data_IF_271528295641
#
_entry.id   IF_271528295641
#
_cell.length_a   1.000
_cell.length_b   1.000
_cell.length_c   1.000
_cell.angle_alpha   90.00
_cell.angle_beta   90.00
_cell.angle_gamma   90.00
#
_symmetry.space_group_name_H-M   'P 1'
#
loop_
_entity.id
_entity.type
_entity.pdbx_description
1 polymer ?
#
# COMPACT_ATOMS: atom_id res chain seq x y z
N UNK A 1 7.13 -4.54 1.78
CA UNK A 1 6.91 -5.55 0.63
C UNK A 1 7.45 -5.23 -0.59
N UNK A 2 7.42 -5.83 -1.67
CA UNK A 2 8.28 -5.56 -2.93
C UNK A 2 7.78 -4.45 -3.61
N UNK A 3 8.07 -4.05 -4.38
CA UNK A 3 7.67 -2.94 -5.52
C UNK A 3 6.99 -4.41 -6.73
N UNK A 4 6.12 -3.77 -7.43
CA UNK A 4 5.54 -4.51 -8.37
C UNK A 4 6.52 -5.38 -9.33
N UNK A 5 7.53 -4.37 -9.67
CA UNK A 5 8.65 -4.12 -10.82
C UNK A 5 9.68 -4.83 -10.51
N UNK A 6 10.31 -5.21 -8.85
CA UNK A 6 10.62 -5.65 -8.04
C UNK A 6 10.63 -7.22 -7.88
N UNK A 7 9.01 -7.56 -7.71
CA UNK A 7 8.42 -8.86 -7.67
C UNK A 7 8.84 -9.75 -8.90
N UNK A 8 8.38 -8.77 -9.72
CA UNK A 8 8.49 -9.00 -11.49
C UNK A 8 10.35 -9.63 -11.87
N UNK A 9 10.98 -9.80 -10.88
CA UNK A 9 12.78 -9.71 -10.94
C UNK A 9 13.27 -8.80 -12.21
N UNK A 10 12.46 -7.71 -11.98
CA UNK A 10 13.23 -6.21 -12.67
C UNK A 10 14.31 -5.80 -11.53
N UNK A 11 14.89 -4.90 -12.08
CA UNK A 11 15.39 -4.05 -11.13
C UNK A 11 15.35 -3.01 -10.38
N UNK A 12 15.22 -3.22 -9.44
CA UNK A 12 15.32 -1.93 -8.05
C UNK A 12 15.95 -0.67 -8.57
N UNK A 13 14.80 0.16 -8.91
CA UNK A 13 14.74 1.68 -8.98
C UNK A 13 14.32 2.63 -7.89
N UNK A 14 14.78 3.74 -7.76
CA UNK A 14 13.73 5.01 -7.80
C UNK A 14 12.38 4.72 -7.23
N UNK A 15 11.88 4.84 -8.24
CA UNK A 15 10.70 4.58 -7.77
C UNK A 15 9.69 3.30 -6.79
N UNK A 16 10.78 2.39 -7.01
CA UNK A 16 10.12 1.02 -6.10
C UNK A 16 10.93 1.25 -4.67
N UNK A 17 11.56 2.50 -4.41
CA UNK A 17 11.66 3.12 -2.87
C UNK A 17 10.51 3.72 -2.35
N UNK A 18 10.31 4.62 -3.16
CA UNK A 18 8.75 5.13 -2.69
C UNK A 18 7.75 4.17 -2.74
N UNK A 19 7.50 3.23 -3.37
CA UNK A 19 6.18 2.07 -2.96
C UNK A 19 6.91 1.25 -1.71
N UNK A 20 8.09 1.26 -1.26
CA UNK A 20 8.67 0.32 0.01
C UNK A 20 8.34 1.36 1.22
N UNK A 21 8.45 2.61 1.08
CA UNK A 21 8.48 3.92 2.20
C UNK A 21 7.22 3.57 2.36
N UNK A 22 6.03 3.59 1.05
CA UNK A 22 4.50 3.84 1.13
C UNK A 22 3.72 2.61 2.01
N UNK A 23 4.65 1.64 1.81
CA UNK A 23 4.12 -0.11 2.67
C UNK A 23 4.61 0.29 4.00
N UNK A 24 5.81 0.78 4.40
CA UNK A 24 6.21 1.21 5.52
C UNK A 24 5.75 2.07 6.39
N UNK A 25 4.89 2.84 6.08
CA UNK A 25 4.01 3.91 6.45
C UNK A 25 2.26 3.07 7.47
N UNK A 26 1.88 2.53 6.46
CA UNK A 26 0.84 1.52 6.30
C UNK A 26 1.34 0.51 7.45
N UNK A 27 2.24 -0.23 7.29
CA UNK A 27 2.99 -1.36 7.66
C UNK A 27 2.93 -1.16 9.93
N UNK A 28 3.32 0.42 9.73
CA UNK A 28 2.95 1.05 11.09
C UNK A 28 2.02 1.34 11.61
N UNK A 29 0.86 2.04 10.49
CA UNK A 29 -0.37 2.38 11.44
C UNK A 29 -1.53 1.07 11.32
N UNK A 30 -1.57 -0.36 10.77
CA UNK A 30 -2.02 -0.87 10.97
C UNK A 30 -0.90 -2.31 10.42
N UNK A 31 -0.92 -2.90 11.10
CA UNK A 31 0.14 -4.03 11.02
C UNK A 31 -1.05 -5.44 10.35
N UNK A 32 -0.54 -6.25 9.44
CA UNK A 32 -1.70 -7.00 8.68
C UNK A 32 -2.33 -6.51 7.65
N UNK A 33 -2.47 -5.23 7.09
CA UNK A 33 -3.07 -4.89 6.13
C UNK A 33 -2.01 -5.08 4.91
N UNK A 34 -0.92 -5.50 4.78
CA UNK A 34 0.31 -5.15 3.56
C UNK A 34 1.20 -6.53 4.21
N UNK A 35 1.30 -7.11 2.88
CA UNK A 35 2.59 -8.11 3.05
C UNK A 35 2.34 -9.43 3.66
N UNK A 36 3.36 -10.43 4.20
CA UNK A 36 3.26 -11.96 4.85
C UNK A 36 2.50 -11.79 6.03
N UNK A 37 1.63 -10.43 6.59
CA UNK A 37 1.12 -10.67 8.11
C UNK A 37 -0.51 -10.43 7.09
N UNK A 38 -0.84 -9.73 5.99
CA UNK A 38 -2.14 -9.57 5.26
C UNK A 38 -2.33 -10.90 4.75
N UNK A 39 -1.38 -12.02 4.47
CA UNK A 39 -1.86 -13.37 3.74
C UNK A 39 -0.59 -14.37 4.14
N UNK A 40 -1.09 -15.44 5.22
CA UNK A 40 0.02 -16.16 5.68
C UNK A 40 0.47 -17.25 4.75
N UNK A 41 0.17 -16.94 3.56
CA UNK A 41 0.56 -18.19 2.34
C UNK A 41 1.81 -17.70 1.53
N UNK A 42 2.81 -18.10 1.84
CA UNK A 42 4.18 -17.78 1.16
C UNK A 42 4.22 -17.52 0.14
N UNK A 43 3.70 -18.41 -0.84
CA UNK A 43 3.60 -18.13 -2.55
C UNK A 43 2.54 -16.74 -3.10
N UNK A 44 1.32 -16.62 -2.22
CA UNK A 44 0.87 -14.93 -2.64
C UNK A 44 0.33 -13.78 -1.79
N UNK A 45 0.95 -13.78 -0.80
CA UNK A 45 1.12 -12.59 -0.18
C UNK A 45 1.83 -11.51 -0.91
N UNK A 46 2.39 -11.49 -1.62
CA UNK A 46 2.93 -10.26 -1.88
C UNK A 46 1.60 -9.98 -3.22
N UNK A 47 1.40 -10.64 -4.00
CA UNK A 47 0.21 -10.67 -5.05
C UNK A 47 -1.23 -10.31 -4.51
N UNK A 48 -1.17 -11.11 -3.44
CA UNK A 48 -2.31 -10.85 -2.50
C UNK A 48 -2.29 -9.41 -1.80
N UNK A 49 -1.45 -8.79 -1.23
CA UNK A 49 -1.63 -7.35 -0.84
C UNK A 49 -0.98 -6.41 -2.08
N UNK A 50 -0.76 -6.99 -3.34
CA UNK A 50 -0.78 -5.96 -4.66
C UNK A 50 -2.74 -5.72 -5.10
N UNK A 51 -3.10 -6.93 -5.25
CA UNK A 51 -4.51 -7.18 -5.32
C UNK A 51 -5.62 -6.55 -4.10
N UNK A 52 -5.02 -6.23 -2.61
CA UNK A 52 -6.01 -5.52 -2.00
C UNK A 52 -5.70 -3.74 -2.25
N UNK A 53 -5.13 -3.29 -3.13
CA UNK A 53 -4.55 -2.06 -3.15
C UNK A 53 -5.21 -1.31 -4.53
N UNK A 54 -5.95 -2.42 -5.67
CA UNK A 54 -6.26 -2.13 -6.58
C UNK A 54 -7.61 -2.50 -6.52
N UNK A 55 -8.32 -1.35 -7.01
CA UNK A 55 -9.80 -1.48 -7.42
C UNK A 55 -10.14 -2.64 -8.30
N UNK A 56 -9.46 -2.67 -9.53
CA UNK A 56 -9.79 -3.63 -10.46
C UNK A 56 -8.26 -4.21 -10.95
N UNK A 57 -8.22 -5.50 -11.00
CA UNK A 57 -6.74 -5.79 -11.80
C UNK A 57 -7.02 -5.97 -13.27
N UNK A 58 -7.94 -5.38 -14.11
CA UNK A 58 -8.00 -4.79 -15.61
C UNK A 58 -7.43 -3.39 -15.50
N UNK A 59 -7.23 -2.82 -14.69
CA UNK A 59 -6.53 -1.37 -14.68
C UNK A 59 -4.94 -1.33 -14.79
N UNK A 60 -4.41 -2.66 -14.14
CA UNK A 60 -3.25 -2.99 -14.21
C UNK A 60 -2.46 -3.19 -15.60
N UNK A 61 -1.66 -2.45 -15.65
CA UNK A 61 -0.55 -2.69 -17.21
C UNK A 61 0.65 -3.49 -17.37
N UNK A 62 0.52 -4.54 -17.88
CA UNK A 62 1.31 -5.83 -17.60
C UNK A 62 1.00 -7.18 -17.78
N UNK A 63 1.15 -7.81 -18.66
CA UNK A 63 0.35 -9.51 -19.16
C UNK A 63 0.54 -9.96 -17.58
N UNK A 64 1.82 -10.01 -16.85
CA UNK A 64 2.78 -10.87 -16.18
C UNK A 64 1.60 -10.48 -14.34
N UNK A 65 1.64 -8.85 -14.40
CA UNK A 65 1.26 -8.65 -13.18
C UNK A 65 -0.21 -8.93 -12.66
N UNK A 66 -0.51 -8.90 -13.74
CA UNK A 66 -2.21 -8.94 -14.04
C UNK A 66 -2.36 -10.70 -13.40
N UNK A 67 -1.64 -11.42 -14.19
CA UNK A 67 -1.79 -12.55 -14.07
C UNK A 67 -1.93 -13.27 -12.84
N UNK A 68 -0.54 -12.91 -12.34
CA UNK A 68 -0.23 -12.44 -10.68
C UNK A 68 -1.54 -12.63 -10.26
N UNK A 69 -1.76 -11.46 -10.15
CA UNK A 69 -3.04 -10.81 -9.33
C UNK A 69 -4.22 -11.50 -9.65
N UNK A 70 -4.84 -11.80 -10.65
CA UNK A 70 -5.63 -12.44 -11.16
C UNK A 70 -5.64 -13.88 -10.15
N UNK A 71 -4.37 -14.61 -10.45
CA UNK A 71 -4.43 -15.83 -9.69
C UNK A 71 -4.18 -15.81 -7.89
N UNK A 72 -3.82 -14.82 -7.66
CA UNK A 72 -3.99 -14.58 -6.39
C UNK A 72 -5.60 -14.09 -5.95
N UNK A 73 -6.20 -13.42 -6.28
CA UNK A 73 -7.42 -13.19 -6.32
C UNK A 73 -8.36 -14.46 -6.10
N UNK A 74 -7.66 -15.70 -7.19
CA UNK A 74 -8.50 -16.43 -7.62
C UNK A 74 -8.42 -17.56 -5.96
N UNK A 75 -7.15 -17.89 -6.41
CA UNK A 75 -6.33 -18.72 -5.14
C UNK A 75 -7.15 -17.73 -3.38
N UNK A 76 -7.61 -16.69 -3.44
CA UNK A 76 -8.35 -16.00 -2.47
C UNK A 76 -9.75 -16.68 -2.36
N UNK A 77 -10.16 -16.64 -3.61
CA UNK A 77 -11.85 -17.19 -3.26
C UNK A 77 -11.85 -18.45 -2.74
N UNK A 78 -10.94 -19.51 -2.64
CA UNK A 78 -10.82 -21.07 -1.73
C UNK A 78 -10.45 -20.83 -0.61
N UNK A 79 -9.68 -19.90 0.07
CA UNK A 79 -9.19 -19.91 1.03
C UNK A 79 -10.18 -18.65 2.13
N UNK A 80 -11.57 -19.13 2.96
CA UNK A 80 -12.30 -18.04 3.73
C UNK A 80 -11.07 -17.33 4.47
N UNK A 81 -10.24 -17.57 5.03
CA UNK A 81 -9.25 -16.51 5.96
C UNK A 81 -9.19 -15.66 4.81
N UNK A 82 -8.56 -15.90 3.96
CA UNK A 82 -8.24 -14.54 3.00
C UNK A 82 -9.66 -13.65 2.12
N UNK A 83 -10.58 -14.30 2.26
CA UNK A 83 -11.93 -13.81 1.97
C UNK A 83 -12.32 -12.60 2.85
N UNK A 84 -12.11 -13.02 4.61
CA UNK A 84 -12.53 -12.30 5.98
C UNK A 84 -11.52 -11.25 5.69
N UNK A 85 -10.54 -10.86 4.49
CA UNK A 85 -9.97 -9.56 4.61
C UNK A 85 -10.09 -8.64 3.63
N UNK A 86 -10.68 -7.33 4.65
CA UNK A 86 -11.57 -6.25 3.43
C UNK A 86 -10.45 -5.89 2.49
N UNK A 87 -10.94 -5.22 1.66
CA UNK A 87 -10.40 -4.04 1.19
C UNK A 87 -10.10 -3.22 1.73
N UNK A 88 -8.58 -2.54 0.95
CA UNK A 88 -7.92 -2.13 1.48
C UNK A 88 -8.40 -0.41 1.71
N UNK A 89 -9.29 -0.13 1.29
CA UNK A 89 -10.01 1.08 1.77
C UNK A 89 -10.93 0.92 2.89
N UNK A 90 -11.68 -0.43 2.50
CA UNK A 90 -11.96 -0.85 4.27
C UNK A 90 -11.61 -0.84 5.10
N UNK A 91 -10.39 -1.71 5.28
CA UNK A 91 -9.58 -2.31 6.18
C UNK A 91 -8.93 -0.64 6.74
N UNK A 92 -8.79 0.35 6.42
CA UNK A 92 -7.68 1.73 6.28
C UNK A 92 -9.53 2.26 7.20
N UNK A 93 -10.76 1.89 7.09
CA UNK A 93 -11.52 2.68 7.68
C UNK A 93 -11.64 1.79 8.92
N UNK A 94 -11.46 0.75 8.92
CA UNK A 94 -11.44 0.11 10.60
C UNK A 94 -10.64 0.71 11.76
N UNK A 95 -9.68 1.00 11.23
CA UNK A 95 -9.05 1.75 11.83
C UNK A 95 -9.15 3.21 11.49
N UNK A 96 -9.38 4.33 12.72
CA UNK A 96 -8.88 5.34 12.49
C UNK A 96 -8.01 6.80 11.89
N UNK A 97 -7.85 5.77 10.74
CA UNK A 97 -6.31 6.45 9.99
C UNK A 97 -7.06 7.54 9.31
N UNK A 98 -5.57 8.79 9.62
CA UNK A 98 -6.63 10.15 8.72
C UNK A 98 -6.39 10.09 7.23
N UNK A 99 -7.24 10.88 7.17
CA UNK A 99 -7.59 11.06 5.64
C UNK A 99 -6.14 11.08 4.77
N UNK A 100 -5.53 12.40 5.31
CA UNK A 100 -4.06 12.67 4.96
C UNK A 100 -3.09 11.60 5.26
N UNK A 101 -3.19 10.52 5.61
CA UNK A 101 -2.32 9.11 5.30
C UNK A 101 -3.03 8.22 4.26
N UNK A 102 -4.38 8.19 4.09
CA UNK A 102 -4.53 7.79 3.18
C UNK A 102 -4.19 8.39 1.71
N UNK A 103 -4.32 9.83 1.26
CA UNK A 103 -4.20 9.95 0.71
C UNK A 103 -2.64 10.29 -0.10
N UNK A 104 -1.84 9.89 0.91
CA UNK A 104 -0.47 9.29 0.32
C UNK A 104 -0.13 7.71 -0.56
N UNK A 105 -1.20 6.96 -0.55
CA UNK A 105 -1.71 6.19 -1.45
C UNK A 105 -1.00 6.20 -2.58
N UNK A 106 -1.01 7.32 -3.56
CA UNK A 106 -0.86 7.75 -4.68
C UNK A 106 1.00 7.20 -5.11
N UNK A 107 1.53 7.07 -3.63
CA UNK A 107 2.80 6.26 -3.55
C UNK A 107 2.81 4.75 -4.10
N UNK A 108 1.69 4.20 -3.72
CA UNK A 108 1.66 2.64 -4.39
C UNK A 108 0.95 2.53 -5.70
N UNK A 109 1.02 3.46 -6.52
CA UNK A 109 0.86 3.40 -8.04
C UNK A 109 1.91 1.95 -8.93
N UNK A 110 0.90 0.92 -9.70
CA UNK A 110 1.61 -0.11 -10.22
C UNK A 110 2.57 -0.16 -11.18
N UNK A 111 2.57 0.54 -12.13
CA UNK A 111 3.61 1.19 -12.79
C UNK A 111 4.47 2.20 -12.75
N UNK A 112 5.54 1.54 -12.22
CA UNK A 112 6.42 2.23 -11.86
C UNK A 112 7.22 3.74 -12.77
N UNK A 113 6.77 3.96 -14.23
CA UNK A 113 6.59 4.90 -14.89
C UNK A 113 5.34 6.36 -14.42
N UNK A 114 4.50 5.70 -13.99
CA UNK A 114 3.65 6.89 -13.33
C UNK A 114 3.58 6.76 -12.16
N UNK A 115 4.35 6.21 -11.09
CA UNK A 115 4.78 6.45 -9.74
C UNK A 115 5.53 7.35 -9.59
N UNK A 116 5.00 8.80 -8.52
CA UNK A 116 5.69 9.43 -8.03
C UNK A 116 7.21 9.51 -8.10
N UNK A 117 8.14 10.48 -8.11
CA UNK A 117 9.99 10.17 -7.38
C UNK A 117 9.39 11.11 -6.43
N UNK A 118 10.21 10.19 -5.25
CA UNK A 118 10.72 10.78 -4.21
C UNK A 118 10.32 12.38 -3.88
N UNK A 119 11.21 13.44 -4.78
CA UNK A 119 10.95 14.75 -5.10
C UNK A 119 9.95 15.31 -4.77
N UNK A 120 8.77 14.60 -6.19
CA UNK A 120 7.72 14.87 -6.01
C UNK A 120 6.58 14.62 -5.10
N UNK A 121 7.22 13.37 -3.90
CA UNK A 121 6.47 13.21 -2.60
C UNK A 121 6.70 14.13 -1.53
N UNK A 122 8.00 14.53 -1.55
CA UNK A 122 8.26 15.76 -0.61
C UNK A 122 7.86 16.78 -1.47
N UNK A 123 7.64 17.09 -2.35
CA UNK A 123 6.80 18.71 -2.49
C UNK A 123 5.58 18.74 -2.34
N UNK A 124 4.61 17.07 -2.52
CA UNK A 124 3.39 16.95 -2.47
C UNK A 124 2.79 17.70 -1.41
N UNK A 125 1.00 18.13 -1.77
CA UNK A 125 0.24 18.77 -0.71
C UNK A 125 0.19 17.59 0.54
N UNK A 126 -0.11 16.21 0.10
CA UNK A 126 -0.48 15.30 0.94
C UNK A 126 0.82 14.87 1.92
N UNK A 127 1.78 15.07 1.48
CA UNK A 127 2.78 14.94 2.65
C UNK A 127 3.02 15.86 3.64
N UNK A 128 2.93 17.38 3.23
CA UNK A 128 2.57 18.32 4.17
C UNK A 128 1.51 18.37 4.69
N UNK A 129 0.32 17.82 4.48
CA UNK A 129 -0.98 17.71 4.90
C UNK A 129 -0.64 16.79 6.31
N UNK A 130 -0.32 15.40 6.14
CA UNK A 130 0.24 14.35 6.74
C UNK A 130 1.59 14.93 7.92
N UNK A 131 2.20 15.72 8.21
CA UNK A 131 3.16 16.42 8.74
C UNK A 131 2.68 17.04 9.53
N UNK A 132 1.78 17.98 8.97
CA UNK A 132 1.02 19.27 9.63
C UNK A 132 -0.06 18.73 10.80
N UNK A 133 -0.44 17.03 10.45
CA UNK A 133 -1.65 16.59 10.85
C UNK A 133 -0.50 15.77 12.09
N UNK A 134 0.99 15.71 12.14
CA UNK A 134 1.34 15.39 13.21
C UNK A 134 1.65 16.26 14.03
N UNK A 135 2.41 17.45 13.74
CA UNK A 135 2.91 18.78 14.89
C UNK A 135 2.01 19.14 14.83
N UNK A 136 0.22 19.32 14.77
CA UNK A 136 -0.81 19.40 15.40
C UNK A 136 -0.97 18.83 16.60
N UNK A 137 -1.04 17.10 16.46
CA UNK A 137 -1.15 16.14 17.82
C UNK A 137 0.11 16.45 18.55
N UNK A 138 1.33 16.64 18.67
CA UNK A 138 1.95 16.91 19.34
C UNK A 138 1.98 17.98 20.25
N UNK A 139 1.60 18.77 19.14
CA UNK A 139 1.05 20.47 19.82
C UNK A 139 -0.52 20.27 21.07
N UNK A 140 -1.02 19.51 20.67
CA UNK A 140 -2.07 19.19 21.08
C UNK A 140 -1.57 18.33 22.73
N UNK A 141 -1.01 17.39 22.66
CA UNK A 141 -0.26 16.70 23.74
C UNK A 141 0.71 17.50 24.70
N UNK A 142 1.21 18.30 24.23
CA UNK A 142 2.04 19.41 24.66
C UNK A 142 1.18 20.26 25.61
N UNK A 143 0.02 20.62 25.02
CA UNK A 143 -0.83 21.68 25.78
C UNK A 143 -1.82 21.04 26.73
N UNK A 144 -1.62 19.59 27.50
CA UNK A 144 -2.11 19.13 28.50
C UNK A 144 -1.10 19.03 29.88
N UNK A 145 -0.11 19.93 29.98
CA UNK A 145 0.46 20.01 31.54
C UNK A 145 0.47 21.32 32.11
#
# INVERSE_FOLDING_TARGET
MRAPEVFLSQACAESSQVWAIAVMLLCWIKPGVLGMWGSYHPLINVPWSMAKNIATPDEIDGYHLKSVIKAAVTLGKTKPELQAILPFDEETKTVEMPNQLRDLRFMLIHDPVERPSASFVLASRELRAFENLGHNLIKLEGRSM
#
